data_IF_290299926349
#
_entry.id   IF_290299926349
#
_cell.length_a   1.000
_cell.length_b   1.000
_cell.length_c   1.000
_cell.angle_alpha   90.00
_cell.angle_beta   90.00
_cell.angle_gamma   90.00
#
_symmetry.space_group_name_H-M   'P 1'
#
loop_
_entity.id
_entity.type
_entity.pdbx_description
1 polymer ?
#
# COMPACT_ATOMS: atom_id res chain seq x y z
N UNK A 1 4.95 9.76 5.07
CA UNK A 1 4.54 10.44 3.77
C UNK A 1 4.77 11.50 3.02
N UNK A 2 5.44 11.31 1.86
CA UNK A 2 6.13 12.26 1.13
C UNK A 2 4.65 13.18 0.66
N UNK A 3 4.36 14.23 0.54
CA UNK A 3 3.45 15.49 -0.31
C UNK A 3 3.26 15.07 -1.42
N UNK A 4 3.81 14.75 -2.28
CA UNK A 4 4.12 14.11 -3.58
C UNK A 4 3.00 12.66 -4.14
N UNK A 5 2.64 11.63 -3.18
CA UNK A 5 1.79 10.97 -3.17
C UNK A 5 0.36 10.94 -3.31
N UNK A 6 -0.06 12.66 -2.31
CA UNK A 6 -1.23 12.87 -2.57
C UNK A 6 -2.06 13.66 -3.48
N UNK A 7 -3.46 13.56 -3.97
CA UNK A 7 -4.02 14.18 -4.35
C UNK A 7 -4.02 14.05 -5.60
N UNK A 8 -3.41 12.72 -5.97
CA UNK A 8 -2.81 12.39 -7.40
C UNK A 8 -3.95 10.47 -7.37
N UNK A 9 -4.33 10.33 -8.84
CA UNK A 9 -4.68 9.26 -9.02
C UNK A 9 -3.35 8.76 -10.05
N UNK A 10 -3.27 7.14 -9.05
CA UNK A 10 -1.93 6.49 -9.49
C UNK A 10 -3.05 5.21 -10.32
N UNK A 11 -1.67 4.71 -11.43
CA UNK A 11 -2.56 3.20 -11.84
C UNK A 11 -1.28 2.67 -11.52
N UNK A 12 -1.54 1.37 -10.62
CA UNK A 12 -0.73 0.56 -9.98
C UNK A 12 -0.14 -0.68 -10.87
N UNK A 13 0.87 -1.10 -11.27
CA UNK A 13 1.54 -2.16 -12.03
C UNK A 13 2.50 -3.28 -11.25
N UNK A 14 2.73 -4.16 -11.22
CA UNK A 14 2.64 -5.22 -10.57
C UNK A 14 4.41 -5.23 -10.59
N UNK A 15 6.15 -5.20 -10.24
CA UNK A 15 7.13 -5.76 -10.88
C UNK A 15 7.79 -7.48 -10.02
N UNK A 16 7.44 -8.41 -10.83
CA UNK A 16 7.44 -9.95 -9.89
C UNK A 16 8.52 -9.96 -9.60
N UNK A 17 9.78 -9.61 -9.88
CA UNK A 17 11.29 -9.81 -9.31
C UNK A 17 11.73 -8.17 -9.86
N UNK A 18 12.31 -7.45 -8.62
CA UNK A 18 13.15 -6.60 -8.73
C UNK A 18 14.76 -7.06 -8.87
N UNK A 19 15.05 -6.45 -9.45
CA UNK A 19 16.74 -6.73 -10.26
C UNK A 19 17.87 -6.40 -8.96
N UNK A 20 18.62 -7.25 -8.45
CA UNK A 20 19.83 -6.59 -7.74
C UNK A 20 20.03 -5.13 -7.76
N UNK A 21 20.21 -5.16 -9.06
CA UNK A 21 20.86 -3.77 -9.56
C UNK A 21 20.18 -2.68 -9.85
N UNK A 22 18.55 -3.29 -9.77
CA UNK A 22 17.18 -2.11 -9.39
C UNK A 22 17.06 -1.81 -7.94
N UNK A 23 17.36 -3.51 -7.21
CA UNK A 23 17.29 -3.04 -5.50
C UNK A 23 18.18 -2.27 -4.64
N UNK A 24 19.17 -1.70 -5.41
CA UNK A 24 20.18 -1.27 -5.21
C UNK A 24 20.19 0.51 -5.15
N UNK A 25 19.41 0.65 -5.99
CA UNK A 25 18.51 2.02 -6.24
C UNK A 25 17.78 2.49 -5.27
N UNK A 26 16.69 1.40 -5.31
CA UNK A 26 15.76 1.70 -3.90
C UNK A 26 15.86 1.21 -2.89
N UNK A 27 17.15 0.15 -2.56
CA UNK A 27 17.32 -0.22 -0.99
C UNK A 27 18.26 0.44 0.01
N UNK A 28 17.80 0.68 0.97
CA UNK A 28 18.90 0.92 2.21
C UNK A 28 19.86 2.58 2.44
N UNK A 29 19.36 3.14 3.36
CA UNK A 29 20.29 4.67 3.25
C UNK A 29 22.09 4.68 2.91
N UNK A 30 22.10 5.65 2.58
CA UNK A 30 23.87 5.75 2.92
C UNK A 30 24.22 6.20 4.01
N UNK A 31 24.72 5.33 5.14
CA UNK A 31 24.65 5.53 6.64
C UNK A 31 25.96 6.72 6.55
N UNK A 32 26.70 6.87 5.76
CA UNK A 32 27.81 7.94 4.97
C UNK A 32 27.28 9.00 3.92
N UNK A 33 27.78 10.12 4.53
CA UNK A 33 27.68 11.46 3.54
C UNK A 33 28.30 11.21 2.12
N UNK A 34 29.18 10.88 2.05
CA UNK A 34 29.97 10.16 1.30
C UNK A 34 28.62 9.00 0.38
N UNK A 35 28.53 7.98 0.66
CA UNK A 35 27.59 6.92 0.47
C UNK A 35 26.03 7.96 -0.70
N UNK A 36 26.38 9.39 -0.16
CA UNK A 36 24.82 9.55 0.10
C UNK A 36 25.07 10.48 -1.21
N UNK A 37 26.34 11.17 -1.33
CA UNK A 37 26.87 11.78 -2.45
C UNK A 37 27.05 10.75 -3.79
N UNK A 38 27.68 9.57 -3.42
CA UNK A 38 27.94 8.71 -4.54
C UNK A 38 26.81 8.30 -5.05
N UNK A 39 25.85 8.34 -4.12
CA UNK A 39 24.03 7.69 -4.53
C UNK A 39 23.32 9.05 -5.33
N UNK A 40 23.36 10.29 -4.88
CA UNK A 40 23.09 11.03 -5.86
C UNK A 40 23.12 11.08 -7.27
N UNK A 41 24.63 11.31 -7.17
CA UNK A 41 25.32 11.05 -8.35
C UNK A 41 25.18 9.74 -9.15
N UNK A 42 24.68 8.91 -9.08
CA UNK A 42 24.13 7.38 -9.62
C UNK A 42 22.86 8.04 -10.12
N UNK A 43 21.96 7.96 -8.85
CA UNK A 43 20.68 8.96 -9.69
C UNK A 43 20.75 9.59 -10.63
N UNK A 44 21.38 10.59 -10.33
CA UNK A 44 20.99 11.73 -11.44
C UNK A 44 21.81 10.99 -12.79
N UNK A 45 22.80 10.16 -12.86
CA UNK A 45 23.34 9.48 -13.71
C UNK A 45 22.19 8.73 -14.89
N UNK A 46 21.22 8.34 -14.09
CA UNK A 46 20.09 7.48 -14.68
C UNK A 46 18.97 8.24 -14.97
N UNK A 47 19.01 9.42 -14.26
CA UNK A 47 17.99 10.22 -14.84
C UNK A 47 18.44 11.27 -16.19
N UNK A 48 19.47 11.44 -16.44
CA UNK A 48 20.06 11.68 -17.76
C UNK A 48 20.00 10.98 -18.70
N UNK A 49 20.83 9.33 -18.71
CA UNK A 49 20.33 8.15 -19.45
C UNK A 49 19.14 8.02 -19.83
N UNK A 50 18.00 8.07 -18.82
CA UNK A 50 16.82 7.69 -18.92
C UNK A 50 16.12 9.09 -19.94
N UNK A 51 16.47 10.02 -19.97
CA UNK A 51 15.95 11.31 -20.54
C UNK A 51 16.57 11.51 -22.00
N UNK A 52 17.92 10.82 -22.29
CA UNK A 52 18.81 10.50 -23.90
C UNK A 52 17.81 8.89 -24.19
N UNK A 53 17.45 8.08 -23.39
CA UNK A 53 16.67 7.05 -23.84
C UNK A 53 15.33 7.17 -24.56
N UNK A 54 14.36 8.35 -24.12
CA UNK A 54 13.06 9.25 -24.31
C UNK A 54 13.33 9.89 -25.67
N UNK A 55 14.70 10.46 -25.97
CA UNK A 55 14.92 11.18 -26.99
C UNK A 55 15.56 9.81 -28.19
N UNK A 56 15.98 9.06 -27.87
CA UNK A 56 16.49 7.82 -28.82
C UNK A 56 15.27 7.71 -29.46
N UNK A 57 15.34 6.54 -30.68
CA UNK A 57 14.69 5.79 -31.54
C UNK A 57 13.32 6.07 -31.32
N UNK A 58 12.90 7.36 -31.14
CA UNK A 58 11.52 7.80 -31.35
C UNK A 58 11.00 8.31 -32.88
N UNK A 59 10.00 7.28 -33.71
CA UNK A 59 9.37 7.84 -34.56
C UNK A 59 9.62 9.10 -34.42
N UNK A 60 9.57 10.15 -35.64
CA UNK A 60 9.99 11.35 -35.39
C UNK A 60 8.17 12.24 -35.35
N UNK A 61 7.26 11.48 -35.71
CA UNK A 61 5.57 12.15 -35.37
C UNK A 61 5.35 11.67 -33.86
N UNK A 62 5.49 10.43 -33.04
CA UNK A 62 5.43 10.78 -31.95
C UNK A 62 6.29 11.80 -31.05
N UNK A 63 7.45 12.08 -31.57
CA UNK A 63 8.16 13.33 -30.92
C UNK A 63 7.79 14.62 -31.10
N UNK A 64 7.20 15.01 -32.47
CA UNK A 64 6.21 15.97 -32.68
C UNK A 64 5.19 16.32 -32.02
N UNK A 65 4.60 15.14 -31.85
CA UNK A 65 3.10 14.83 -31.34
C UNK A 65 3.55 15.30 -29.66
N UNK A 66 4.60 14.75 -29.13
CA UNK A 66 4.97 15.14 -27.36
C UNK A 66 5.15 16.33 -27.34
N UNK A 67 5.74 16.70 -28.33
CA UNK A 67 6.30 18.53 -28.13
C UNK A 67 5.42 19.30 -28.53
N UNK A 68 4.46 18.57 -29.34
CA UNK A 68 3.38 20.14 -29.71
C UNK A 68 2.09 19.74 -28.10
N UNK A 69 1.90 18.40 -27.92
CA UNK A 69 0.94 18.49 -26.70
C UNK A 69 1.73 19.01 -24.95
N UNK A 70 3.01 18.28 -24.96
CA UNK A 70 3.00 18.78 -23.75
C UNK A 70 4.55 19.65 -23.48
N UNK A 71 4.97 20.02 -24.57
CA UNK A 71 6.18 21.01 -25.16
C UNK A 71 7.47 19.92 -24.96
N UNK A 72 8.76 20.70 -24.65
CA UNK A 72 10.16 20.10 -24.59
C UNK A 72 9.75 19.70 -22.59
N UNK A 73 11.03 18.46 -22.80
CA UNK A 73 11.17 18.23 -21.29
C UNK A 73 12.08 18.83 -20.92
N UNK A 74 11.66 19.62 -19.56
CA UNK A 74 12.37 20.27 -18.76
C UNK A 74 13.61 19.52 -18.26
N UNK A 75 12.95 18.76 -17.21
CA UNK A 75 14.19 18.23 -16.26
C UNK A 75 13.90 16.80 -16.18
N UNK A 76 14.62 15.56 -15.91
CA UNK A 76 14.50 13.94 -15.44
C UNK A 76 14.86 14.04 -13.99
N UNK A 77 13.97 13.91 -13.10
CA UNK A 77 14.75 13.12 -12.01
C UNK A 77 14.46 12.20 -11.12
N UNK A 78 15.54 11.51 -10.15
CA UNK A 78 15.10 10.47 -10.23
C UNK A 78 15.53 10.25 -8.27
N UNK A 79 15.07 10.09 -7.32
CA UNK A 79 14.55 10.56 -6.07
C UNK A 79 14.38 9.37 -5.00
N UNK A 80 15.28 9.17 -3.96
CA UNK A 80 14.69 8.04 -3.41
C UNK A 80 14.14 8.67 -2.27
N UNK A 81 13.21 7.52 -2.01
CA UNK A 81 12.24 8.65 -0.38
C UNK A 81 13.47 7.45 0.53
N UNK A 82 14.13 7.71 1.12
CA UNK A 82 14.89 7.84 2.54
C UNK A 82 13.36 7.77 3.42
N UNK A 83 13.42 6.37 3.94
CA UNK A 83 11.92 6.29 4.66
C UNK A 83 10.62 7.03 4.91
N UNK A 84 9.59 6.67 4.30
CA UNK A 84 8.16 7.06 3.91
C UNK A 84 7.73 7.69 5.36
N UNK A 85 8.33 6.72 6.24
CA UNK A 85 7.87 6.94 7.75
C UNK A 85 8.80 8.38 8.59
N UNK A 86 9.62 8.89 8.41
CA UNK A 86 10.70 10.45 8.73
C UNK A 86 10.02 11.62 8.41
N UNK A 87 9.43 12.17 9.34
CA UNK A 87 8.71 13.43 9.23
C UNK A 87 9.72 14.52 8.69
N UNK A 88 8.42 15.31 7.87
CA UNK A 88 8.87 16.19 8.18
C UNK A 88 9.47 17.21 8.77
N UNK A 89 11.08 17.95 8.71
CA UNK A 89 12.13 18.11 9.69
C UNK A 89 11.32 19.11 10.58
N UNK A 90 10.55 18.63 11.48
CA UNK A 90 10.34 18.96 12.81
C UNK A 90 11.80 19.77 13.28
N UNK A 91 12.62 20.74 13.31
CA UNK A 91 13.63 21.77 13.73
C UNK A 91 13.42 21.58 15.35
N UNK A 92 14.67 20.90 15.99
CA UNK A 92 15.33 21.02 16.89
C UNK A 92 14.34 21.02 18.35
N UNK A 93 14.02 20.36 19.07
CA UNK A 93 14.07 20.22 20.81
C UNK A 93 15.28 19.91 21.48
N UNK A 94 16.27 20.20 21.34
CA UNK A 94 17.10 19.49 22.73
C UNK A 94 16.80 19.30 24.07
N UNK A 95 15.79 18.39 24.74
CA UNK A 95 15.00 18.14 25.75
C UNK A 95 16.58 17.19 26.53
N UNK A 96 17.41 17.63 26.93
CA UNK A 96 18.57 17.11 27.67
C UNK A 96 18.00 16.14 28.82
N UNK A 97 17.40 15.22 28.86
CA UNK A 97 17.83 14.84 30.65
C UNK A 97 18.16 13.37 30.49
N UNK A 98 18.76 13.91 32.07
CA UNK A 98 20.11 12.80 32.74
C UNK A 98 19.60 12.37 33.65
N UNK A 99 19.30 10.67 33.87
CA UNK A 99 18.67 10.57 34.93
C UNK A 99 18.14 8.68 35.19
N UNK A 100 19.43 8.00 35.90
CA UNK A 100 19.19 6.74 36.47
C UNK A 100 18.72 5.78 35.66
N UNK A 101 19.67 5.18 35.77
CA UNK A 101 19.55 3.24 35.31
C UNK A 101 18.67 2.92 36.17
N UNK A 102 17.60 2.39 35.68
CA UNK A 102 17.04 0.76 36.51
C UNK A 102 16.79 -0.68 35.35
N UNK A 103 17.36 -1.54 35.94
CA UNK A 103 17.40 -2.45 34.88
C UNK A 103 16.17 -3.22 34.99
N UNK A 104 15.44 -3.31 33.81
CA UNK A 104 14.26 -3.94 33.59
C UNK A 104 14.23 -4.97 32.43
N UNK A 105 13.67 -5.96 32.48
CA UNK A 105 13.73 -7.33 32.04
C UNK A 105 12.55 -6.89 30.56
N UNK A 106 12.91 -6.26 29.90
CA UNK A 106 11.80 -6.02 28.25
C UNK A 106 12.21 -7.04 27.83
N UNK A 107 11.00 -7.61 27.85
CA UNK A 107 10.20 -8.81 26.82
C UNK A 107 10.55 -7.95 25.68
N UNK A 108 11.42 -8.71 24.64
CA UNK A 108 12.06 -8.26 23.03
C UNK A 108 10.55 -8.34 22.48
N UNK A 109 9.64 -7.53 22.41
CA UNK A 109 8.71 -7.42 21.50
C UNK A 109 9.55 -6.52 20.33
N UNK A 110 10.40 -7.44 19.59
CA UNK A 110 11.30 -6.56 18.57
C UNK A 110 9.91 -6.81 17.40
N UNK A 111 9.38 -5.30 17.44
CA UNK A 111 7.86 -4.96 16.52
C UNK A 111 8.76 -5.69 15.32
N UNK A 112 8.18 -6.19 14.22
CA UNK A 112 8.63 -6.77 12.93
C UNK A 112 8.65 -5.65 12.01
N UNK A 113 9.51 -4.25 12.34
CA UNK A 113 9.52 -3.12 11.43
C UNK A 113 9.59 -3.18 9.96
N UNK A 114 8.18 -3.50 9.09
CA UNK A 114 8.69 -3.96 8.24
C UNK A 114 9.00 -2.37 7.31
N UNK A 115 10.12 -2.66 6.92
CA UNK A 115 11.32 -1.68 6.21
C UNK A 115 10.29 -1.35 4.50
N UNK A 116 9.84 -0.07 4.33
CA UNK A 116 9.50 0.44 3.54
C UNK A 116 10.67 1.39 2.16
N UNK A 117 10.65 1.19 1.12
CA UNK A 117 11.69 1.74 0.83
C UNK A 117 10.75 1.82 -0.81
N UNK A 118 11.28 3.21 -1.59
CA UNK A 118 10.65 3.48 -2.71
C UNK A 118 11.54 4.43 -3.36
N UNK A 119 11.55 4.63 -4.75
CA UNK A 119 12.40 5.27 -5.45
C UNK A 119 11.43 6.10 -6.50
N UNK A 120 11.54 6.86 -6.50
CA UNK A 120 10.53 8.18 -7.35
C UNK A 120 11.50 8.84 -8.60
N UNK A 121 10.65 8.98 -9.86
CA UNK A 121 11.26 8.91 -11.20
C UNK A 121 10.12 10.00 -11.37
N UNK A 122 10.60 11.35 -12.23
CA UNK A 122 9.64 12.80 -12.34
C UNK A 122 10.03 13.14 -13.95
N UNK A 123 9.02 13.24 -14.34
CA UNK A 123 9.76 13.78 -15.98
C UNK A 123 8.78 15.06 -15.76
N UNK A 124 9.35 16.26 -15.81
CA UNK A 124 9.02 17.63 -15.63
C UNK A 124 9.03 18.17 -17.36
N UNK A 125 7.42 17.96 -18.03
CA UNK A 125 7.60 18.98 -19.30
C UNK A 125 7.31 20.37 -18.75
N UNK A 126 6.86 20.69 -20.21
CA UNK A 126 6.66 22.32 -19.95
C UNK A 126 5.14 22.65 -19.52
N UNK A 127 4.11 21.69 -19.90
CA UNK A 127 2.94 21.63 -19.86
C UNK A 127 2.25 20.66 -18.97
N UNK A 128 3.25 19.79 -18.54
CA UNK A 128 2.81 18.25 -17.67
C UNK A 128 3.80 17.77 -16.71
N UNK A 129 3.52 17.29 -15.88
CA UNK A 129 4.42 16.31 -15.39
C UNK A 129 4.36 14.91 -14.96
N UNK A 130 5.20 13.89 -15.24
CA UNK A 130 4.32 12.61 -15.11
C UNK A 130 5.60 12.50 -14.01
N UNK A 131 5.34 11.22 -13.13
CA UNK A 131 5.72 10.59 -12.13
C UNK A 131 5.62 8.98 -11.70
N UNK A 132 6.45 8.48 -11.46
CA UNK A 132 6.70 6.98 -11.25
C UNK A 132 7.23 6.81 -9.89
N UNK A 133 6.52 5.37 -9.15
CA UNK A 133 6.75 5.55 -7.69
C UNK A 133 6.96 4.44 -8.08
N UNK A 134 8.11 3.41 -7.70
CA UNK A 134 8.95 1.92 -7.27
C UNK A 134 8.66 2.01 -5.79
N UNK A 135 7.71 1.09 -5.08
CA UNK A 135 7.53 0.79 -4.01
C UNK A 135 7.93 -0.50 -3.43
N UNK A 136 8.79 -1.07 -2.62
CA UNK A 136 8.79 -2.33 -1.77
C UNK A 136 9.32 -2.04 -0.14
N UNK A 137 8.77 -3.51 0.12
CA UNK A 137 8.51 -3.53 1.41
C UNK A 137 9.68 -4.71 1.64
N UNK A 138 10.40 -4.79 2.74
CA UNK A 138 11.18 -5.75 2.90
C UNK A 138 10.87 -6.21 4.16
N UNK A 139 10.60 -7.41 4.53
CA UNK A 139 10.51 -8.31 6.00
C UNK A 139 11.17 -8.42 6.53
N UNK A 140 12.00 -7.43 7.75
CA UNK A 140 13.20 -7.76 8.38
C UNK A 140 13.10 -8.87 8.81
N UNK A 141 13.76 -9.88 8.10
CA UNK A 141 14.19 -11.30 8.62
C UNK A 141 14.87 -11.80 9.49
N UNK A 142 14.70 -10.38 10.74
CA UNK A 142 15.98 -10.71 11.83
C UNK A 142 15.90 -11.69 12.53
N UNK A 143 15.10 -12.70 12.44
CA UNK A 143 15.04 -13.96 13.36
C UNK A 143 15.75 -15.19 12.49
N UNK A 144 16.49 -15.34 11.54
CA UNK A 144 16.75 -16.32 11.20
C UNK A 144 18.64 -16.34 11.46
N UNK A 145 18.75 -16.44 12.40
CA UNK A 145 20.19 -16.82 13.07
C UNK A 145 20.61 -17.32 14.22
N UNK A 146 19.64 -18.31 14.79
CA UNK A 146 20.48 -18.70 16.21
C UNK A 146 19.66 -20.40 15.87
N UNK A 147 20.66 -21.35 15.57
CA UNK A 147 20.85 -22.18 16.06
C UNK A 147 21.05 -23.55 15.39
N UNK A 148 22.21 -23.96 15.50
CA UNK A 148 22.81 -25.50 15.03
C UNK A 148 22.67 -26.04 14.24
N UNK A 149 23.86 -26.00 13.21
CA UNK A 149 24.73 -27.22 13.18
C UNK A 149 24.33 -28.77 13.29
N UNK A 150 23.83 -29.09 12.19
CA UNK A 150 24.46 -30.89 11.45
C UNK A 150 24.23 -30.86 10.19
N UNK A 151 25.52 -31.19 9.83
CA UNK A 151 26.19 -31.44 8.16
C UNK A 151 24.82 -32.67 7.51
N UNK A 152 24.51 -32.27 6.79
CA UNK A 152 23.93 -33.40 5.68
C UNK A 152 24.18 -32.71 4.28
N UNK A 153 25.12 -32.62 3.35
CA UNK A 153 25.80 -31.82 2.35
C UNK A 153 24.18 -32.62 1.16
N UNK A 154 24.53 -31.80 -0.28
CA UNK A 154 23.79 -32.43 -1.30
C UNK A 154 22.52 -32.55 -1.43
N UNK A 155 21.83 -31.76 -1.64
CA UNK A 155 20.53 -30.96 -2.90
C UNK A 155 20.81 -30.07 -3.10
N UNK A 156 21.09 -29.81 -4.29
CA UNK A 156 20.88 -28.50 -4.83
C UNK A 156 19.79 -27.98 -5.09
N UNK A 157 19.05 -27.54 -3.69
CA UNK A 157 17.95 -27.02 -4.36
C UNK A 157 18.02 -25.43 -4.90
N UNK A 158 17.02 -25.72 -5.99
CA UNK A 158 16.58 -24.79 -6.92
C UNK A 158 15.91 -23.47 -6.22
N UNK A 159 16.95 -22.86 -5.56
CA UNK A 159 16.14 -21.49 -4.83
C UNK A 159 15.38 -20.99 -5.10
N UNK A 160 14.15 -21.53 -5.34
CA UNK A 160 12.78 -20.43 -5.50
C UNK A 160 13.25 -18.99 -4.89
N UNK A 161 12.81 -17.82 -6.44
CA UNK A 161 13.22 -16.82 -6.42
C UNK A 161 12.59 -15.98 -5.22
N UNK A 162 13.12 -15.57 -4.07
CA UNK A 162 13.01 -15.02 -2.87
C UNK A 162 11.99 -14.14 -3.67
N UNK A 163 10.07 -14.56 -3.35
CA UNK A 163 9.28 -13.96 -3.30
C UNK A 163 9.33 -12.17 -2.33
N UNK A 164 10.43 -12.04 -2.25
CA UNK A 164 10.57 -10.82 -0.87
C UNK A 164 10.99 -9.70 -2.20
N UNK A 165 11.56 -9.99 -3.39
CA UNK A 165 12.33 -9.27 -3.92
C UNK A 165 10.99 -8.56 -5.47
N UNK A 166 9.31 -8.80 -5.03
CA UNK A 166 8.48 -8.23 -5.35
C UNK A 166 8.50 -6.81 -5.09
N UNK A 167 8.28 -5.62 -6.29
CA UNK A 167 7.92 -4.34 -6.02
C UNK A 167 6.29 -3.91 -6.50
N UNK A 168 5.49 -2.61 -6.40
CA UNK A 168 4.60 -1.94 -7.39
C UNK A 168 5.21 -0.94 -7.51
N UNK A 169 4.70 -0.83 -9.04
CA UNK A 169 5.27 0.67 -9.95
C UNK A 169 3.64 1.44 -9.59
N UNK A 170 3.46 2.54 -8.95
CA UNK A 170 2.83 3.36 -9.16
C UNK A 170 2.94 4.51 -10.13
N UNK A 171 2.31 4.90 -11.38
CA UNK A 171 2.17 5.71 -12.22
C UNK A 171 1.23 6.60 -12.36
N UNK A 172 1.87 7.76 -12.47
CA UNK A 172 1.19 9.01 -13.16
C UNK A 172 2.02 9.68 -14.47
N UNK A 173 1.11 8.78 -15.90
CA UNK A 173 1.95 9.33 -16.91
C UNK A 173 0.82 8.94 -17.89
N UNK A 174 1.13 9.31 -19.12
CA UNK A 174 0.52 8.47 -20.46
C UNK A 174 1.02 7.08 -21.11
N UNK A 175 0.28 6.34 -21.58
CA UNK A 175 0.44 4.83 -21.55
C UNK A 175 1.94 4.52 -22.57
N UNK A 176 2.07 5.65 -23.46
CA UNK A 176 3.18 5.96 -24.47
C UNK A 176 4.44 5.86 -23.75
N UNK A 177 4.93 7.19 -22.44
CA UNK A 177 5.62 7.49 -21.93
C UNK A 177 5.48 6.25 -20.60
N UNK A 178 4.68 5.73 -20.09
CA UNK A 178 5.00 4.57 -19.66
C UNK A 178 5.13 3.79 -20.39
N UNK A 179 4.75 2.89 -21.18
CA UNK A 179 5.81 1.84 -22.42
C UNK A 179 7.04 2.12 -22.23
N UNK A 180 7.82 3.11 -22.52
CA UNK A 180 9.07 3.47 -22.84
C UNK A 180 9.72 3.31 -21.40
N UNK A 181 9.35 3.98 -20.33
CA UNK A 181 9.80 4.04 -19.25
C UNK A 181 9.64 2.35 -18.49
N UNK A 182 8.67 1.42 -19.17
CA UNK A 182 8.80 0.01 -18.93
C UNK A 182 9.71 -0.65 -19.55
N UNK A 183 10.16 -0.03 -21.16
CA UNK A 183 11.17 -0.71 -21.70
C UNK A 183 12.90 -0.25 -21.03
N UNK A 184 12.54 0.63 -20.98
CA UNK A 184 14.09 1.67 -20.31
C UNK A 184 14.75 0.56 -19.38
N UNK A 185 13.37 0.52 -18.34
CA UNK A 185 13.77 -0.92 -17.06
C UNK A 185 13.91 -2.12 -17.66
N UNK A 186 13.71 -2.63 -18.79
CA UNK A 186 13.94 -3.75 -19.03
C UNK A 186 15.12 -3.96 -19.55
N UNK A 187 15.45 -2.96 -20.81
CA UNK A 187 16.69 -3.08 -21.22
C UNK A 187 17.99 -2.65 -19.90
N UNK A 188 18.21 -1.68 -18.85
CA UNK A 188 18.84 -1.30 -18.23
C UNK A 188 18.92 -1.97 -16.75
N UNK A 189 17.91 -2.83 -16.77
CA UNK A 189 17.76 -3.63 -15.45
C UNK A 189 17.51 -4.71 -15.14
N UNK A 190 17.22 -5.02 -16.63
CA UNK A 190 16.93 -6.70 -16.87
C UNK A 190 15.42 -6.84 -15.88
N UNK A 191 14.35 -5.91 -15.92
CA UNK A 191 13.37 -6.25 -15.63
C UNK A 191 12.20 -6.86 -17.02
N UNK A 192 12.19 -8.10 -16.73
CA UNK A 192 11.39 -9.00 -18.01
C UNK A 192 9.97 -8.20 -18.00
N UNK A 193 9.00 -8.18 -16.64
CA UNK A 193 7.66 -8.21 -17.23
C UNK A 193 6.95 -6.79 -15.93
N UNK A 194 6.31 -5.91 -16.38
CA UNK A 194 5.45 -4.72 -15.66
C UNK A 194 4.16 -5.31 -15.84
N UNK A 195 3.09 -5.49 -15.22
CA UNK A 195 2.21 -5.82 -15.46
C UNK A 195 0.80 -5.12 -14.25
N UNK A 196 -0.46 -4.61 -14.88
CA UNK A 196 -1.41 -3.69 -13.99
C UNK A 196 -1.59 -4.39 -13.20
N UNK A 197 -1.41 -4.54 -11.85
CA UNK A 197 -1.86 -5.45 -10.67
C UNK A 197 -3.26 -5.59 -10.84
N UNK A 198 -3.80 -6.59 -10.50
CA UNK A 198 -5.27 -6.79 -10.52
C UNK A 198 -6.04 -7.26 -9.02
N UNK A 199 -6.77 -5.65 -9.05
CA UNK A 199 -7.01 -6.06 -7.79
C UNK A 199 -8.80 -6.85 -7.20
N UNK A 200 -8.74 -7.69 -6.68
CA UNK A 200 -9.73 -8.98 -5.92
C UNK A 200 -11.11 -8.17 -5.56
N UNK A 201 -12.09 -8.21 -5.70
CA UNK A 201 -13.30 -7.51 -4.51
C UNK A 201 -12.58 -8.20 -2.91
N UNK A 202 -12.46 -9.44 -2.65
CA UNK A 202 -12.08 -9.35 -1.61
C UNK A 202 -10.71 -8.70 -0.78
N UNK A 203 -9.93 -8.37 -1.90
CA UNK A 203 -8.47 -7.15 -1.72
C UNK A 203 -9.62 -6.15 -1.22
N UNK A 204 -10.40 -5.32 -1.79
CA UNK A 204 -10.60 -4.30 -1.53
C UNK A 204 -11.42 -4.20 -0.50
N UNK A 205 -12.58 -5.11 -0.33
CA UNK A 205 -13.12 -5.15 0.84
C UNK A 205 -12.18 -5.50 2.33
N UNK A 206 -11.46 -6.46 1.96
CA UNK A 206 -10.30 -6.27 3.25
C UNK A 206 -9.54 -4.76 3.70
N UNK A 207 -8.99 -4.03 2.35
CA UNK A 207 -8.28 -2.88 2.31
C UNK A 207 -8.98 -1.88 3.24
N UNK A 208 -11.03 -2.00 2.90
CA UNK A 208 -11.65 -1.25 3.93
C UNK A 208 -11.51 -1.61 4.87
N UNK A 209 -12.12 -3.04 5.25
CA UNK A 209 -11.87 -3.20 6.82
C UNK A 209 -10.82 -2.90 7.97
N UNK A 210 -9.96 -2.93 7.14
CA UNK A 210 -8.46 -2.20 7.61
C UNK A 210 -8.67 -1.19 8.03
N UNK A 211 -8.72 -0.06 6.79
CA UNK A 211 -8.76 1.20 7.30
C UNK A 211 -10.06 1.72 7.84
N UNK A 212 -11.19 0.99 8.07
CA UNK A 212 -12.10 1.71 9.06
C UNK A 212 -11.38 1.06 10.53
N UNK A 213 -11.14 0.16 10.55
CA UNK A 213 -10.47 -0.03 11.94
C UNK A 213 -9.06 0.94 12.23
N UNK A 214 -8.57 1.41 11.23
CA UNK A 214 -7.45 2.12 11.67
C UNK A 214 -7.72 3.89 11.44
N UNK A 215 -8.72 4.00 11.15
CA UNK A 215 -9.08 6.04 10.84
C UNK A 215 -10.14 6.27 11.18
N UNK A 216 -10.62 6.97 12.73
CA UNK A 216 -11.57 7.73 13.14
C UNK A 216 -12.66 7.86 11.80
N UNK A 217 -13.74 7.56 12.51
CA UNK A 217 -15.03 7.18 11.30
C UNK A 217 -15.18 8.86 10.79
N UNK A 218 -15.08 10.11 11.30
CA UNK A 218 -15.07 11.32 11.50
C UNK A 218 -14.24 11.69 10.04
N UNK A 219 -13.35 11.08 9.62
CA UNK A 219 -12.18 11.19 9.35
C UNK A 219 -12.64 10.61 7.75
N UNK A 220 -13.24 9.28 7.52
CA UNK A 220 -13.35 8.56 6.34
C UNK A 220 -14.71 8.87 5.47
N UNK A 221 -15.40 10.44 6.18
CA UNK A 221 -16.30 11.08 5.14
C UNK A 221 -17.23 10.07 4.72
N UNK A 222 -17.73 10.15 3.43
CA UNK A 222 -18.78 9.48 2.98
C UNK A 222 -18.24 8.22 2.21
N UNK A 223 -18.28 6.87 2.75
CA UNK A 223 -18.13 5.68 1.76
C UNK A 223 -18.66 5.69 0.41
N UNK A 224 -17.92 5.69 -0.54
CA UNK A 224 -18.80 4.77 -1.26
C UNK A 224 -18.42 3.48 -2.22
N UNK A 225 -19.30 2.77 -3.10
CA UNK A 225 -19.03 1.79 -3.28
C UNK A 225 -19.41 1.80 -5.37
N UNK A 226 -18.89 1.16 -5.81
CA UNK A 226 -19.04 0.73 -7.03
C UNK A 226 -19.19 -0.97 -7.00
N UNK A 227 -20.56 -1.09 -7.85
CA UNK A 227 -20.57 -2.64 -7.97
C UNK A 227 -20.56 -2.89 -9.40
N UNK A 228 -19.59 -3.48 -10.41
CA UNK A 228 -20.45 -3.83 -11.69
C UNK A 228 -21.57 -4.62 -11.78
N UNK A 229 -21.95 -5.01 -12.55
CA UNK A 229 -23.09 -6.32 -12.96
C UNK A 229 -22.60 -7.11 -14.20
N UNK A 230 -22.73 -8.19 -14.17
CA UNK A 230 -22.46 -9.17 -15.67
C UNK A 230 -23.64 -8.64 -16.06
N UNK A 231 -23.38 -8.72 -17.56
CA UNK A 231 -24.93 -8.87 -18.56
C UNK A 231 -25.64 -10.56 -18.40
N UNK A 232 -26.47 -10.51 -18.12
CA UNK A 232 -27.70 -9.34 -18.60
C UNK A 232 -28.65 -9.16 -17.32
N UNK A 233 -28.33 -8.75 -16.37
CA UNK A 233 -28.95 -8.39 -14.98
C UNK A 233 -29.65 -7.41 -15.35
N UNK A 234 -29.27 -6.30 -16.10
CA UNK A 234 -29.94 -4.76 -16.87
C UNK A 234 -28.80 -4.61 -18.18
N UNK A 235 -29.44 -4.66 -19.20
CA UNK A 235 -28.31 -4.80 -20.73
C UNK A 235 -27.69 -3.46 -20.33
N UNK A 236 -28.43 -2.10 -19.84
CA UNK A 236 -27.99 -0.56 -19.70
C UNK A 236 -26.82 -0.43 -18.89
N UNK A 237 -27.50 -1.13 -17.77
CA UNK A 237 -27.10 -0.91 -16.36
C UNK A 237 -25.60 -1.66 -16.24
N UNK A 238 -24.48 -0.95 -16.92
CA UNK A 238 -23.31 -1.16 -16.31
C UNK A 238 -22.35 -1.28 -15.27
N UNK A 239 -23.20 -0.72 -13.99
CA UNK A 239 -22.69 -0.71 -12.61
C UNK A 239 -23.98 0.36 -11.86
N UNK A 240 -23.59 0.27 -10.62
CA UNK A 240 -24.33 0.95 -9.55
C UNK A 240 -23.61 1.55 -8.62
N UNK A 241 -23.11 3.02 -8.32
CA UNK A 241 -22.99 3.26 -6.91
C UNK A 241 -23.43 3.42 -5.75
N UNK A 242 -23.37 3.09 -4.52
CA UNK A 242 -23.62 3.02 -4.18
C UNK A 242 -23.03 4.01 -2.34
N UNK A 243 -23.72 4.94 -2.47
CA UNK A 243 -23.08 6.15 -1.34
C UNK A 243 -23.65 5.57 0.29
N UNK A 244 -22.77 5.30 1.46
CA UNK A 244 -22.83 4.76 2.70
C UNK A 244 -23.15 6.05 3.26
N UNK A 245 -24.41 6.30 4.03
CA UNK A 245 -24.52 7.33 5.40
C UNK A 245 -23.35 7.30 6.47
N UNK A 246 -22.98 8.67 6.99
CA UNK A 246 -21.62 8.23 7.72
C UNK A 246 -22.58 7.79 8.98
N UNK A 247 -23.77 7.95 9.19
CA UNK A 247 -24.35 7.39 10.58
C UNK A 247 -24.13 5.39 10.76
N UNK A 248 -23.85 5.18 9.33
CA UNK A 248 -23.75 3.59 9.39
C UNK A 248 -22.37 3.26 9.53
N UNK A 249 -21.46 3.95 8.93
CA UNK A 249 -20.21 4.06 9.96
C UNK A 249 -20.06 4.13 11.56
N UNK A 250 -20.38 5.19 11.76
CA UNK A 250 -20.72 5.57 13.01
C UNK A 250 -21.48 4.65 13.82
N UNK A 251 -22.07 3.99 13.70
CA UNK A 251 -23.16 3.15 14.83
C UNK A 251 -22.11 1.58 14.25
N UNK A 252 -21.46 1.08 13.48
CA UNK A 252 -20.83 0.30 13.71
C UNK A 252 -19.13 0.88 14.20
N UNK A 253 -18.92 2.01 14.50
CA UNK A 253 -17.72 2.05 15.34
C UNK A 253 -18.09 2.07 16.96
N UNK A 254 -18.90 2.51 16.84
CA UNK A 254 -19.89 2.87 18.76
C UNK A 254 -20.41 1.13 19.18
N UNK A 255 -20.62 0.24 18.11
CA UNK A 255 -20.64 -0.92 17.96
C UNK A 255 -19.25 -1.69 18.76
N UNK A 256 -18.23 -1.84 17.52
CA UNK A 256 -17.47 -1.89 18.29
C UNK A 256 -16.42 -1.76 19.08
N UNK A 257 -16.70 -0.39 19.75
CA UNK A 257 -15.61 0.30 20.35
C UNK A 257 -16.76 -0.27 21.91
N UNK A 258 -17.89 -0.70 21.97
CA UNK A 258 -19.08 -1.33 23.08
C UNK A 258 -18.19 -2.72 22.87
N UNK A 259 -18.08 -3.33 21.83
CA UNK A 259 -17.20 -4.87 22.19
C UNK A 259 -16.42 -4.72 22.88
N UNK A 260 -15.12 -3.67 22.45
CA UNK A 260 -13.93 -3.86 23.14
C UNK A 260 -14.06 -3.46 24.74
N UNK A 261 -15.05 -2.79 25.31
CA UNK A 261 -14.97 -2.45 26.31
C UNK A 261 -15.43 -4.04 27.45
N UNK A 262 -16.75 -5.12 26.42
CA UNK A 262 -16.74 -5.73 27.24
C UNK A 262 -16.08 -6.95 26.76
N UNK A 263 -15.18 -7.45 25.77
CA UNK A 263 -14.41 -8.17 25.66
C UNK A 263 -13.07 -8.57 27.01
N UNK A 264 -13.82 -9.06 27.99
CA UNK A 264 -13.02 -9.61 29.13
C UNK A 264 -12.20 -10.52 28.70
N UNK A 265 -11.04 -10.77 29.34
CA UNK A 265 -10.21 -12.14 29.13
C UNK A 265 -10.51 -13.64 28.64
N UNK A 266 -12.03 -13.61 28.90
CA UNK A 266 -12.73 -15.35 28.56
C UNK A 266 -12.97 -15.23 27.72
N UNK A 267 -13.04 -13.93 26.99
CA UNK A 267 -14.79 -14.20 25.97
C UNK A 267 -13.94 -14.90 24.86
N UNK A 268 -14.05 -15.90 24.67
CA UNK A 268 -14.18 -17.55 23.71
C UNK A 268 -14.93 -16.46 22.56
N UNK A 269 -13.85 -16.58 21.60
CA UNK A 269 -13.94 -16.75 20.04
C UNK A 269 -14.93 -16.21 19.35
N UNK A 270 -15.64 -14.90 19.76
CA UNK A 270 -16.79 -14.47 19.98
C UNK A 270 -16.94 -13.60 17.88
N UNK A 271 -17.77 -14.03 17.42
CA UNK A 271 -17.26 -13.75 15.69
C UNK A 271 -17.12 -12.25 15.96
N UNK A 272 -16.10 -11.73 15.42
CA UNK A 272 -15.76 -10.55 15.08
C UNK A 272 -16.77 -9.55 14.21
N UNK A 273 -16.68 -8.84 14.58
CA UNK A 273 -18.12 -7.97 13.42
C UNK A 273 -17.19 -7.49 12.92
N UNK A 274 -17.33 -7.84 11.56
CA UNK A 274 -16.69 -7.11 10.20
C UNK A 274 -17.75 -6.04 9.80
N UNK A 275 -16.74 -4.87 9.55
CA UNK A 275 -17.59 -3.76 9.02
C UNK A 275 -18.36 -4.01 7.23
N UNK A 276 -17.75 -4.45 6.59
CA UNK A 276 -18.20 -5.50 5.52
C UNK A 276 -19.49 -6.13 5.67
N UNK A 277 -20.00 -6.84 6.76
CA UNK A 277 -21.26 -7.34 7.18
C UNK A 277 -21.95 -6.53 7.53
N UNK A 278 -21.81 -6.02 8.20
CA UNK A 278 -22.24 -4.38 8.47
C UNK A 278 -23.05 -3.61 7.61
N UNK A 279 -21.96 -3.40 6.72
CA UNK A 279 -22.27 -2.63 5.18
C UNK A 279 -23.51 -3.37 4.58
N UNK A 280 -23.10 -4.89 4.08
CA UNK A 280 -23.80 -5.68 3.10
C UNK A 280 -25.45 -5.95 3.82
N UNK A 281 -25.08 -6.14 5.26
CA UNK A 281 -26.66 -6.02 5.82
C UNK A 281 -27.20 -4.90 5.36
N UNK A 282 -27.20 -3.73 5.84
CA UNK A 282 -27.48 -2.04 5.56
C UNK A 282 -27.65 -2.21 4.10
N UNK A 283 -26.90 -2.73 2.89
CA UNK A 283 -27.14 -2.29 1.26
C UNK A 283 -28.43 -3.46 0.95
N UNK A 284 -28.52 -4.76 1.78
CA UNK A 284 -29.51 -6.03 1.62
C UNK A 284 -30.93 -4.67 1.90
N UNK A 285 -30.39 -3.86 3.19
CA UNK A 285 -31.96 -4.01 3.76
C UNK A 285 -32.25 -2.48 3.11
N UNK A 286 -31.52 -1.37 2.20
CA UNK A 286 -32.10 -0.70 1.91
C UNK A 286 -32.38 -0.50 0.24
N UNK A 287 -31.21 -1.48 -0.59
CA UNK A 287 -31.94 -1.82 -1.82
C UNK A 287 -32.23 -3.32 -2.27
N UNK A 288 -32.51 -4.67 -1.37
CA UNK A 288 -32.27 -5.78 -1.15
C UNK A 288 -31.25 -6.53 -2.29
N UNK A 289 -30.30 -5.58 -2.38
CA UNK A 289 -28.86 -6.22 -3.00
C UNK A 289 -28.56 -7.21 -2.16
N UNK A 290 -27.98 -8.39 -2.71
CA UNK A 290 -26.91 -8.69 -1.74
C UNK A 290 -25.79 -8.84 -2.20
N UNK A 291 -24.39 -8.51 -1.40
CA UNK A 291 -23.25 -8.32 -1.97
C UNK A 291 -22.51 -9.37 -1.26
N UNK A 292 -21.26 -10.14 -2.09
CA UNK A 292 -20.42 -11.29 -1.09
C UNK A 292 -19.75 -10.67 -0.20
N UNK A 293 -19.42 -11.11 0.78
CA UNK A 293 -18.91 -10.72 2.46
C UNK A 293 -17.64 -11.43 2.20
N UNK A 294 -16.72 -10.90 2.96
CA UNK A 294 -15.45 -11.74 3.56
C UNK A 294 -16.54 -12.28 5.08
N UNK A 295 -16.40 -13.16 5.09
CA UNK A 295 -16.66 -14.52 6.35
C UNK A 295 -15.54 -14.69 6.78
N UNK A 296 -15.22 -14.67 7.91
CA UNK A 296 -14.16 -15.93 8.94
C UNK A 296 -15.07 -17.31 8.89
N UNK A 297 -14.29 -17.57 7.74
CA UNK A 297 -14.03 -19.44 8.67
C UNK A 297 -13.38 -19.43 9.51
N UNK A 298 -14.10 -20.08 10.34
CA UNK A 298 -13.58 -20.82 12.24
C UNK A 298 -12.33 -21.67 11.74
N UNK A 299 -11.48 -21.65 10.93
CA UNK A 299 -10.12 -22.56 11.02
C UNK A 299 -8.83 -22.07 10.92
N UNK A 300 -8.70 -20.48 10.50
CA UNK A 300 -7.04 -19.90 11.26
C UNK A 300 -6.99 -18.52 11.17
N UNK A 301 -6.18 -18.02 11.90
CA UNK A 301 -6.42 -16.52 12.40
C UNK A 301 -6.14 -16.03 10.94
N UNK A 302 -5.70 -16.10 9.96
CA UNK A 302 -5.36 -15.13 8.78
C UNK A 302 -6.08 -15.92 7.27
N UNK A 303 -7.40 -17.25 7.65
CA UNK A 303 -7.81 -17.25 6.34
C UNK A 303 -8.91 -17.21 5.99
N UNK A 304 -9.15 -15.35 5.29
CA UNK A 304 -10.41 -15.10 5.07
C UNK A 304 -10.44 -15.85 3.32
N UNK A 305 -11.87 -16.27 3.84
CA UNK A 305 -12.30 -17.40 2.13
C UNK A 305 -13.90 -16.46 2.18
N UNK A 306 -13.95 -16.36 0.88
CA UNK A 306 -15.53 -15.93 0.43
C UNK A 306 -16.09 -17.18 1.18
N UNK A 307 -17.21 -17.19 1.00
CA UNK A 307 -18.55 -18.06 1.53
C UNK A 307 -18.53 -18.70 0.12
N UNK A 308 -18.68 -19.52 -0.85
CA UNK A 308 -18.93 -20.27 -1.30
C UNK A 308 -20.02 -20.58 -1.95
N UNK A 309 -21.14 -20.25 -1.15
CA UNK A 309 -22.23 -20.10 -1.76
C UNK A 309 -22.38 -19.15 -2.53
N UNK A 310 -21.69 -17.86 -2.52
CA UNK A 310 -21.34 -16.37 -2.75
C UNK A 310 -21.31 -16.37 -4.43
N UNK A 311 -20.20 -17.34 -5.37
CA UNK A 311 -19.94 -17.07 -6.70
C UNK A 311 -20.93 -17.63 -7.06
N UNK A 312 -22.30 -17.86 -7.27
CA UNK A 312 -23.37 -17.26 -8.24
C UNK A 312 -23.59 -15.63 -8.25
N UNK A 313 -23.20 -15.32 -7.01
CA UNK A 313 -23.52 -13.60 -6.79
C UNK A 313 -23.27 -12.28 -8.17
N UNK A 314 -23.89 -11.82 -8.86
CA UNK A 314 -23.61 -11.01 -9.95
C UNK A 314 -22.43 -9.94 -9.32
N UNK A 315 -22.33 -10.08 -8.22
CA UNK A 315 -22.88 -7.69 -7.99
C UNK A 315 -21.06 -8.38 -7.22
N UNK A 316 -19.98 -7.66 -7.76
CA UNK A 316 -18.88 -7.44 -7.39
C UNK A 316 -17.84 -6.35 -6.77
N UNK A 317 -17.47 -6.24 -5.70
CA UNK A 317 -17.16 -4.08 -5.22
C UNK A 317 -15.89 -4.31 -6.06
N UNK A 318 -16.13 -2.79 -7.24
CA UNK A 318 -15.12 -3.31 -8.10
C UNK A 318 -14.05 -1.63 -7.90
N UNK A 319 -14.87 -0.69 -7.01
CA UNK A 319 -14.31 0.54 -6.47
C UNK A 319 -14.70 0.54 -4.90
N UNK A 320 -13.99 1.13 -4.20
CA UNK A 320 -14.30 2.21 -3.15
C UNK A 320 -13.70 3.82 -3.25
N UNK A 321 -14.15 4.60 -2.37
CA UNK A 321 -13.69 5.71 -2.21
C UNK A 321 -14.32 6.39 -1.15
N UNK A 322 -13.35 6.93 -0.57
CA UNK A 322 -13.57 7.19 0.98
C UNK A 322 -12.86 9.34 0.98
N UNK A 323 -13.25 9.81 2.03
CA UNK A 323 -12.46 11.30 1.66
C UNK A 323 -10.73 11.00 2.31
N UNK A 324 -10.41 9.87 2.46
CA UNK A 324 -9.12 9.78 2.33
C UNK A 324 -8.39 9.00 1.57
N UNK A 325 -8.91 8.23 0.67
CA UNK A 325 -8.21 7.31 -0.49
C UNK A 325 -9.02 6.93 -1.64
N UNK A 326 -9.08 6.77 -2.34
CA UNK A 326 -9.77 5.87 -3.26
C UNK A 326 -8.71 4.66 -3.93
N UNK A 327 -9.71 3.18 -4.35
CA UNK A 327 -9.08 2.21 -4.63
C UNK A 327 -10.43 1.56 -5.67
N UNK A 328 -9.72 0.96 -6.50
CA UNK A 328 -10.29 0.30 -7.66
C UNK A 328 -9.72 -0.96 -8.29
N UNK A 329 -10.32 -1.90 -8.34
CA UNK A 329 -10.19 -3.15 -8.91
C UNK A 329 -9.40 -3.06 -10.38
N UNK A 330 -9.66 -2.09 -11.48
CA UNK A 330 -8.41 -1.55 -12.01
C UNK A 330 -7.20 -0.96 -12.08
N UNK A 331 -7.30 -1.58 -11.05
CA UNK A 331 -4.99 -0.84 -10.63
C UNK A 331 -5.44 0.51 -9.99
N UNK A 332 -6.38 1.53 -9.65
CA UNK A 332 -6.43 2.97 -9.50
C UNK A 332 -6.60 2.52 -8.02
N UNK A 333 -5.16 3.65 -7.24
CA UNK A 333 -5.14 4.47 -6.48
C UNK A 333 -5.27 5.92 -5.96
N UNK A 334 -5.91 6.00 -5.43
CA UNK A 334 -5.56 8.10 -4.59
C UNK A 334 -5.43 7.80 -3.13
N UNK A 335 -4.50 8.71 -2.63
CA UNK A 335 -5.02 9.17 -1.54
C UNK A 335 -5.13 11.00 -1.45
N UNK A 336 -6.04 11.10 -0.54
CA UNK A 336 -6.54 12.71 -0.42
C UNK A 336 -5.36 13.29 0.68
N UNK A 337 -4.93 14.36 0.01
CA UNK A 337 -4.12 15.17 1.51
C UNK A 337 -4.37 16.11 2.54
N UNK A 338 -6.07 16.43 2.24
CA UNK A 338 -7.17 17.13 3.07
C UNK A 338 -7.32 16.37 4.51
N UNK A 339 -7.45 15.28 4.16
CA UNK A 339 -7.64 14.28 4.80
C UNK A 339 -6.59 13.79 6.46
N UNK A 340 -5.22 13.83 5.60
CA UNK A 340 -4.13 13.60 6.53
C UNK A 340 -4.03 15.58 6.93
N UNK A 341 -4.00 16.20 6.33
CA UNK A 341 -4.12 17.42 7.56
C UNK A 341 -5.22 17.42 8.46
N UNK A 342 -6.23 17.61 7.80
CA UNK A 342 -7.46 17.22 8.84
C UNK A 342 -7.38 16.07 10.19
N UNK A 343 -6.30 15.18 9.96
CA UNK A 343 -5.85 14.71 11.16
C UNK A 343 -4.34 15.33 11.58
N UNK A 344 -3.84 15.99 11.36
CA UNK A 344 -2.65 16.68 12.56
C UNK A 344 -3.63 17.52 13.11
N UNK A 345 -3.66 16.98 14.44
CA UNK A 345 -4.35 17.80 15.27
C UNK A 345 -5.11 17.00 16.51
N UNK A 346 -5.45 15.70 15.77
CA UNK A 346 -6.13 15.03 16.68
C UNK A 346 -5.05 13.64 17.36
N UNK A 347 -4.67 14.27 17.88
CA UNK A 347 -3.97 13.39 18.90
C UNK A 347 -4.65 12.42 19.54
N UNK A 348 -4.70 11.32 19.90
CA UNK A 348 -5.41 10.53 20.24
C UNK A 348 -5.49 10.66 22.05
N UNK A 349 -6.71 11.69 22.25
CA UNK A 349 -7.20 11.39 23.53
C UNK A 349 -7.35 10.64 23.71
N UNK A 350 -6.53 9.87 24.60
CA UNK A 350 -6.29 8.87 25.14
C UNK A 350 -7.38 9.19 26.72
N UNK A 351 -8.57 8.97 26.83
CA UNK A 351 -9.01 8.90 28.12
C UNK A 351 -8.45 7.96 28.43
N UNK A 352 -7.64 9.09 29.45
CA UNK A 352 -7.16 8.78 30.90
C UNK A 352 -6.51 9.81 31.59
N UNK A 353 -6.93 10.40 32.09
CA UNK A 353 -7.24 11.76 33.51
C UNK A 353 -6.84 10.25 34.07
N UNK A 354 -5.60 10.36 34.90
CA UNK A 354 -5.27 9.60 35.85
C UNK A 354 -4.43 8.49 35.49
N UNK A 355 -3.03 8.76 35.24
CA UNK A 355 -2.14 7.71 35.14
C UNK A 355 -0.81 8.92 35.34
N UNK A 356 -0.41 8.53 36.60
CA UNK A 356 0.57 9.41 36.73
C UNK A 356 2.15 9.30 36.31
N UNK A 357 3.19 10.64 36.05
CA UNK A 357 4.35 10.62 35.08
C UNK A 357 5.18 9.78 35.38
N UNK A 358 4.84 8.79 33.78
CA UNK A 358 5.87 8.10 33.91
C UNK A 358 6.00 7.81 32.66
N UNK A 359 7.72 7.94 32.63
CA UNK A 359 8.35 7.80 31.32
C UNK A 359 8.24 6.63 30.92
N UNK A 360 6.51 6.73 30.17
CA UNK A 360 6.88 6.03 28.90
C UNK A 360 7.49 6.71 27.90
N UNK A 361 8.44 6.02 27.79
CA UNK A 361 8.88 6.16 25.99
C UNK A 361 7.82 6.11 25.18
N UNK A 362 7.28 7.81 24.76
CA UNK A 362 6.23 7.81 23.31
C UNK A 362 6.98 6.80 22.45
N UNK A 363 6.06 5.58 22.01
CA UNK A 363 6.58 5.08 20.79
C UNK A 363 6.27 5.95 19.82
N UNK A 364 7.41 5.56 19.19
CA UNK A 364 7.66 6.72 17.71
C UNK A 364 6.45 7.01 17.06
N UNK A 365 5.97 5.78 16.94
CA UNK A 365 4.68 5.36 15.72
C UNK A 365 3.38 6.34 16.33
N UNK A 366 3.48 6.44 17.44
CA UNK A 366 2.34 6.99 18.19
C UNK A 366 1.93 8.78 18.08
N UNK A 367 3.29 9.37 17.24
CA UNK A 367 3.39 10.83 16.93
C UNK A 367 3.02 10.54 15.34
N UNK A 368 2.95 9.31 14.80
CA UNK A 368 2.66 9.66 13.21
C UNK A 368 1.10 9.61 13.00
N UNK A 369 0.20 10.70 12.24
CA UNK A 369 -0.99 10.89 11.70
C UNK A 369 -1.00 9.17 11.19
N UNK A 370 -2.56 8.96 12.20
CA UNK A 370 -3.27 7.44 11.74
C UNK A 370 -3.81 7.46 10.41
N UNK A 371 -4.05 8.59 9.93
CA UNK A 371 -4.28 8.48 8.22
C UNK A 371 -3.35 8.04 7.22
N UNK A 372 -1.62 8.74 7.84
CA UNK A 372 -0.50 8.22 7.33
C UNK A 372 -0.34 6.93 7.28
N UNK A 373 -0.12 6.50 8.42
CA UNK A 373 -0.14 5.28 9.01
C UNK A 373 -1.10 3.84 8.03
N UNK A 374 -2.19 4.38 8.13
CA UNK A 374 -3.37 3.51 7.14
C UNK A 374 -3.36 3.62 5.33
N UNK A 375 -2.96 4.61 5.12
CA UNK A 375 -2.05 4.70 3.80
C UNK A 375 -1.21 3.99 3.51
N UNK A 376 0.00 4.10 4.51
CA UNK A 376 1.23 2.88 4.41
C UNK A 376 1.24 1.31 4.32
N UNK A 377 -0.10 1.23 5.80
CA UNK A 377 -0.73 0.03 5.77
C UNK A 377 -1.30 -0.27 4.28
N UNK A 378 -2.13 0.39 3.45
CA UNK A 378 -3.01 -0.33 2.11
C UNK A 378 -1.71 -0.44 1.23
N UNK A 379 -0.46 0.88 0.88
CA UNK A 379 0.58 0.39 -0.10
C UNK A 379 1.38 -1.10 0.32
N UNK A 380 1.75 -1.41 1.41
CA UNK A 380 2.48 -2.23 1.72
C UNK A 380 1.41 -3.91 1.85
N UNK A 381 0.01 -3.53 1.49
CA UNK A 381 -1.22 -4.46 1.50
C UNK A 381 -0.98 -5.13 -0.12
N UNK A 382 -0.72 -3.46 -0.75
CA UNK A 382 -0.51 -3.97 -2.75
C UNK A 382 0.47 -4.72 -2.66
N UNK A 383 1.61 -4.58 -2.05
CA UNK A 383 2.78 -4.83 -2.40
C UNK A 383 2.51 -6.52 -1.94
N UNK A 384 1.71 -6.60 -0.92
CA UNK A 384 1.79 -8.57 -0.62
C UNK A 384 0.69 -9.12 -1.73
N UNK A 385 0.25 -8.12 -2.09
CA UNK A 385 -1.31 -8.66 -3.24
C UNK A 385 -0.46 -8.69 -4.53
N UNK A 386 0.52 -7.84 -4.93
CA UNK A 386 1.63 -8.60 -6.09
C UNK A 386 2.31 -10.08 -5.94
N UNK A 387 2.68 -9.84 -4.21
CA UNK A 387 3.46 -11.06 -3.89
C UNK A 387 2.29 -12.46 -4.64
N UNK A 388 1.70 -11.93 -4.23
CA UNK A 388 0.06 -13.10 -4.13
C UNK A 388 0.15 -13.67 -5.69
N UNK A 389 0.03 -12.60 -6.63
CA UNK A 389 -0.18 -12.81 -7.85
C UNK A 389 1.01 -13.50 -8.64
N UNK A 390 2.23 -12.91 -8.33
CA UNK A 390 3.42 -13.54 -8.51
C UNK A 390 3.34 -15.02 -8.16
N UNK A 391 3.12 -15.66 -7.09
CA UNK A 391 3.20 -16.99 -6.74
C UNK A 391 1.78 -17.86 -7.14
N UNK A 392 0.76 -17.57 -7.68
CA UNK A 392 -0.43 -17.66 -8.01
C UNK A 392 0.15 -18.37 -9.64
N UNK A 393 0.78 -16.83 -10.27
CA UNK A 393 1.43 -17.46 -11.96
C UNK A 393 2.84 -18.48 -11.58
N UNK A 394 3.25 -18.87 -10.68
CA UNK A 394 4.00 -19.69 -10.90
C UNK A 394 3.73 -21.05 -10.61
N UNK A 395 2.79 -21.02 -9.89
CA UNK A 395 2.19 -22.37 -9.86
C UNK A 395 0.98 -22.50 -10.06
N UNK A 396 0.73 -22.09 -11.90
CA UNK A 396 -0.38 -22.60 -12.05
C UNK A 396 -1.08 -24.04 -11.71
N UNK A 397 -2.19 -24.44 -11.22
CA UNK A 397 -2.55 -25.43 -10.50
C UNK A 397 -2.54 -26.34 -11.49
N UNK A 398 -2.07 -27.70 -11.63
CA UNK A 398 -2.31 -28.77 -12.57
C UNK A 398 -3.54 -29.44 -12.21
N UNK A 399 -4.40 -28.37 -12.71
CA UNK A 399 -6.19 -28.91 -12.97
C UNK A 399 -6.54 -28.85 -14.16
N UNK A 400 -5.50 -29.79 -14.22
CA UNK A 400 -5.86 -31.08 -15.91
C UNK A 400 -6.26 -31.91 -15.05
N UNK A 401 -7.73 -32.21 -14.84
CA UNK A 401 -8.95 -33.45 -14.26
C UNK A 401 -10.02 -33.00 -14.76
#
# INVERSE_FOLDING_TARGET
MKASLYDTSWTVYSIPQITPSLSKLVSAPATTPQAHEKRREQLASHAESFREYLDESRPWHERDDEKTSLGGLKHSTWTRLDNMLDQDEHTNSPVMHAGKKRPRQQLEQENERTQSNALVVCLAYEKETYKYIIYTTSASTARSSKRRRTASPTTQSTSAPSTDDTAILLSKSSPAILKRFSTYLSDRFSVDAIHPLSLSSLFLQSSLERYVSSVPSALLGQIRLTLPFARPIAPDLKSLEIAVPRETTESFTKVQASQRRRSGPRQTRGEKLFFMHHLANFILNKTGLSIPVICNVHGGADSLVVDPQCDTNPARVSKISTACFALSAECRVKFERKAVEAAEGLHDEGEGEDAGEGDTEADPDSAENCVRRANRELLAALVDEARRQVRDESHPSDSGG
#
